data_IF_915189770852
#
_entry.id   IF_915189770852
#
_cell.length_a   1.000
_cell.length_b   1.000
_cell.length_c   1.000
_cell.angle_alpha   90.00
_cell.angle_beta   90.00
_cell.angle_gamma   90.00
#
_symmetry.space_group_name_H-M   'P 1'
#
loop_
_entity.id
_entity.type
_entity.pdbx_description
1 polymer ?
#
# COMPACT_ATOMS: atom_id res chain seq x y z
N UNK A 1 -21.64 3.57 -3.13
CA UNK A 1 -20.52 3.93 -3.28
C UNK A 1 -19.15 2.98 -3.72
N UNK A 2 -18.98 3.37 -4.78
CA UNK A 2 -17.93 1.59 -5.33
C UNK A 2 -16.94 1.91 -4.37
N UNK A 3 -16.30 1.74 -3.91
CA UNK A 3 -15.23 1.86 -3.35
C UNK A 3 -13.59 0.89 -4.20
N UNK A 4 -12.98 2.27 -4.98
CA UNK A 4 -12.14 1.40 -6.07
C UNK A 4 -10.82 0.52 -5.51
N UNK A 5 -10.71 -0.59 -4.98
CA UNK A 5 -9.66 -1.07 -4.42
C UNK A 5 -8.54 -0.97 -5.45
N UNK A 6 -8.87 -1.07 -6.63
CA UNK A 6 -8.16 -1.27 -7.60
C UNK A 6 -7.35 -0.24 -7.85
N UNK A 7 -7.59 1.17 -7.18
CA UNK A 7 -6.82 2.37 -7.23
C UNK A 7 -6.13 2.43 -6.01
N UNK A 8 -6.37 1.46 -4.58
CA UNK A 8 -5.09 1.31 -3.69
C UNK A 8 -4.33 0.26 -4.01
N UNK A 9 -4.49 -0.41 -4.43
CA UNK A 9 -3.64 -1.64 -5.39
C UNK A 9 -2.01 -1.25 -5.83
N UNK A 10 -2.72 0.11 -6.90
CA UNK A 10 -1.85 1.10 -7.67
C UNK A 10 -0.83 1.78 -6.54
N UNK A 11 -1.20 2.60 -5.89
CA UNK A 11 -0.80 3.14 -4.46
C UNK A 11 0.37 2.14 -3.95
N UNK A 12 0.26 1.20 -3.66
CA UNK A 12 1.21 0.06 -2.93
C UNK A 12 2.11 0.04 -4.00
N UNK A 13 1.80 -0.20 -5.06
CA UNK A 13 2.68 -0.41 -6.46
C UNK A 13 3.78 0.08 -6.66
N UNK A 14 3.60 1.46 -5.87
CA UNK A 14 4.13 2.98 -5.83
C UNK A 14 4.97 3.38 -4.88
N UNK A 15 5.11 2.68 -3.24
CA UNK A 15 6.06 3.00 -2.28
C UNK A 15 7.02 2.52 -2.44
N UNK A 16 8.46 2.90 -1.95
CA UNK A 16 9.63 3.11 -2.36
C UNK A 16 10.07 1.80 -0.92
N UNK A 17 10.74 1.62 -0.90
CA UNK A 17 11.20 0.13 -0.45
C UNK A 17 11.30 0.28 1.19
N UNK A 18 11.48 1.51 1.57
CA UNK A 18 11.22 2.04 2.90
C UNK A 18 10.31 2.07 3.46
N UNK A 19 9.51 2.69 2.53
CA UNK A 19 7.95 2.80 3.02
C UNK A 19 6.73 1.22 2.92
N UNK A 20 7.42 0.55 2.17
CA UNK A 20 6.68 -0.92 2.00
C UNK A 20 7.73 -1.94 3.27
N UNK A 21 8.61 -1.45 3.81
CA UNK A 21 8.99 -2.47 5.13
C UNK A 21 8.35 -1.54 6.20
N UNK A 22 8.51 -0.40 5.98
CA UNK A 22 7.86 0.53 7.30
C UNK A 22 6.49 0.14 7.57
N UNK A 23 5.41 -0.54 6.43
CA UNK A 23 4.25 -0.62 6.49
C UNK A 23 4.08 -2.34 6.34
N UNK A 24 4.92 -3.24 6.33
CA UNK A 24 5.23 -4.47 6.82
C UNK A 24 5.27 -4.44 8.15
N UNK A 25 6.34 -3.92 9.00
CA UNK A 25 6.51 -3.62 10.16
C UNK A 25 5.36 -3.01 11.02
N UNK A 26 4.64 -2.52 10.65
CA UNK A 26 3.23 -2.11 11.45
C UNK A 26 2.18 -2.81 11.34
N UNK A 27 2.30 -3.76 10.33
CA UNK A 27 1.34 -4.44 10.33
C UNK A 27 1.73 -6.02 10.97
N UNK A 28 2.42 -6.28 11.58
CA UNK A 28 3.21 -6.95 12.73
C UNK A 28 2.51 -6.77 13.92
#
# INVERSE_FOLDING_TARGET
TYYNHYRYQWNLKRMTPVQYRDHLLKAG
#
